data_IF_737332038079
#
_entry.id   IF_737332038079
#
_cell.length_a   1.000
_cell.length_b   1.000
_cell.length_c   1.000
_cell.angle_alpha   90.00
_cell.angle_beta   90.00
_cell.angle_gamma   90.00
#
_symmetry.space_group_name_H-M   'P 1'
#
loop_
_entity.id
_entity.type
_entity.pdbx_description
1 polymer ?
#
# COMPACT_ATOMS: atom_id res chain seq x y z
N UNK A 1 -1.85 -4.71 -1.31
CA UNK A 1 -1.14 -4.93 -0.13
C UNK A 1 -2.36 -3.51 0.46
N UNK A 2 -2.38 -2.46 -0.17
CA UNK A 2 -3.73 -1.07 0.16
C UNK A 2 -4.85 -1.71 0.44
N UNK A 3 -5.25 -2.40 -0.77
CA UNK A 3 -6.70 -2.64 -0.98
C UNK A 3 -6.96 -4.04 -0.40
N UNK A 4 -6.00 -4.70 0.04
CA UNK A 4 -6.34 -6.04 0.62
C UNK A 4 -6.58 -5.68 2.34
N UNK A 5 -5.79 -4.81 2.73
CA UNK A 5 -5.87 -4.62 4.36
C UNK A 5 -6.53 -3.54 4.73
N UNK A 6 -7.34 -2.59 3.43
CA UNK A 6 -8.37 -2.11 3.79
C UNK A 6 -9.78 -2.86 3.98
N UNK A 7 -9.87 -4.31 3.38
CA UNK A 7 -11.13 -4.41 3.44
C UNK A 7 -11.01 -5.96 4.51
N UNK A 8 -9.76 -6.58 4.73
CA UNK A 8 -9.10 -7.68 5.42
C UNK A 8 -8.46 -7.04 6.85
N UNK A 9 -8.44 -5.47 7.02
CA UNK A 9 -7.61 -5.31 8.06
C UNK A 9 -8.28 -5.48 9.32
N UNK A 10 -9.32 -5.57 9.58
CA UNK A 10 -9.89 -6.03 10.92
C UNK A 10 -9.70 -7.95 11.50
N UNK A 11 -9.96 -8.19 10.41
CA UNK A 11 -9.85 -9.68 10.52
C UNK A 11 -7.88 -10.07 10.90
N UNK A 12 -7.23 -9.19 10.42
CA UNK A 12 -5.65 -9.10 9.95
C UNK A 12 -5.55 -8.67 11.49
N UNK A 13 -6.24 -7.59 11.96
CA UNK A 13 -5.24 -7.06 12.99
C UNK A 13 -6.01 -8.15 14.03
N UNK A 14 -7.29 -8.49 14.19
CA UNK A 14 -7.51 -9.61 15.11
C UNK A 14 -7.04 -10.95 15.37
N UNK A 15 -6.43 -11.29 14.26
CA UNK A 15 -5.64 -12.73 14.38
C UNK A 15 -4.11 -12.03 14.58
N UNK A 16 -3.64 -10.81 14.52
CA UNK A 16 -2.23 -10.72 15.08
C UNK A 16 -2.11 -10.27 16.78
N UNK A 17 -3.53 -9.73 16.59
CA UNK A 17 -3.33 -8.79 18.43
C UNK A 17 -4.32 -9.36 19.46
N UNK A 18 -5.67 -9.36 18.80
CA UNK A 18 -6.54 -9.96 19.68
C UNK A 18 -6.82 -11.04 20.44
N UNK A 19 -5.75 -10.96 21.38
CA UNK A 19 -5.57 -12.03 22.76
C UNK A 19 -5.16 -11.31 24.13
N UNK A 20 -5.30 -12.34 25.17
CA UNK A 20 -5.31 -11.64 26.43
C UNK A 20 -6.15 -10.33 26.78
N UNK A 21 -5.17 -9.12 27.14
CA UNK A 21 -5.32 -8.07 27.27
C UNK A 21 -5.92 -7.15 25.70
N UNK A 22 -5.60 -7.53 25.05
CA UNK A 22 -6.01 -6.81 23.93
C UNK A 22 -7.29 -7.22 23.68
N UNK A 23 -8.30 -6.37 23.25
CA UNK A 23 -9.89 -6.71 22.84
C UNK A 23 -10.25 -6.55 21.79
N UNK A 24 -11.62 -6.13 21.39
CA UNK A 24 -12.05 -5.91 20.22
C UNK A 24 -11.94 -4.29 20.10
N UNK A 25 -11.90 -3.88 21.15
CA UNK A 25 -11.79 -2.24 21.11
C UNK A 25 -10.67 -1.86 21.15
N UNK A 26 -9.63 -2.36 21.00
CA UNK A 26 -8.14 -2.16 20.54
C UNK A 26 -7.63 -2.85 19.32
N UNK A 27 -8.67 -3.37 18.72
CA UNK A 27 -8.46 -4.17 17.28
C UNK A 27 -9.35 -2.57 16.37
N UNK A 28 -10.44 -2.16 17.02
CA UNK A 28 -10.94 -1.08 16.16
C UNK A 28 -10.12 0.56 15.94
N UNK A 29 -9.58 0.20 17.45
CA UNK A 29 -8.50 1.66 17.38
C UNK A 29 -7.22 1.14 16.27
N UNK A 30 -6.84 -0.02 16.16
CA UNK A 30 -5.52 -0.05 15.27
C UNK A 30 -6.07 0.24 13.99
N UNK A 31 -7.44 -0.62 13.63
CA UNK A 31 -8.02 -0.33 12.19
C UNK A 31 -8.57 1.15 11.91
N UNK A 32 -8.47 1.71 12.79
CA UNK A 32 -8.90 3.13 12.18
C UNK A 32 -7.92 3.73 11.73
N UNK A 33 -6.13 3.65 12.81
CA UNK A 33 -5.30 4.26 12.48
C UNK A 33 -4.55 3.27 10.88
N UNK A 34 -4.98 1.87 10.63
CA UNK A 34 -4.09 1.69 10.27
C UNK A 34 -5.08 1.74 8.10
N UNK A 35 -6.44 2.65 8.24
CA UNK A 35 -6.62 2.63 7.43
C UNK A 35 -6.59 3.99 6.74
N UNK A 36 -6.15 5.22 7.76
CA UNK A 36 -5.43 6.05 7.55
C UNK A 36 -3.75 6.07 6.58
N UNK A 37 -2.58 5.24 7.21
CA UNK A 37 -2.02 4.98 6.88
C UNK A 37 -1.86 4.28 5.61
N UNK A 38 -3.13 3.42 5.37
CA UNK A 38 -3.00 3.17 3.79
C UNK A 38 -3.02 4.00 2.89
N UNK A 39 -4.02 4.72 3.30
CA UNK A 39 -4.14 6.67 2.08
C UNK A 39 -2.42 6.72 2.04
N UNK A 40 -1.99 6.76 3.43
CA UNK A 40 -0.47 7.41 3.36
C UNK A 40 0.37 6.78 2.07
N UNK A 41 0.33 6.00 2.88
CA UNK A 41 1.01 4.43 1.45
C UNK A 41 0.77 4.59 -0.13
N UNK A 42 -0.25 5.17 -0.30
CA UNK A 42 -0.35 4.99 -2.04
C UNK A 42 0.80 6.71 -1.97
N UNK A 43 0.65 7.17 -1.59
CA UNK A 43 2.21 8.68 -1.81
C UNK A 43 3.38 7.78 -1.30
N UNK A 44 3.77 7.15 -0.15
CA UNK A 44 5.06 6.37 -0.43
C UNK A 44 5.43 5.11 -1.62
N UNK A 45 4.52 5.02 -2.17
CA UNK A 45 4.35 3.68 -2.92
C UNK A 45 4.77 5.02 -4.32
N UNK A 46 4.47 5.72 -4.42
CA UNK A 46 4.88 6.71 -5.63
C UNK A 46 6.34 7.36 -5.33
N UNK A 47 6.44 7.77 -4.25
CA UNK A 47 7.89 8.43 -4.00
C UNK A 47 8.89 7.66 -3.65
N UNK A 48 9.04 6.33 -3.27
CA UNK A 48 9.70 5.10 -3.36
C UNK A 48 10.77 5.57 -4.67
N UNK A 49 10.34 5.05 -5.75
CA UNK A 49 10.67 4.89 -7.36
C UNK A 49 11.35 6.62 -7.38
N UNK A 50 10.95 7.45 -6.65
CA UNK A 50 11.37 9.08 -7.39
C UNK A 50 12.72 9.20 -6.80
N UNK A 51 12.86 8.48 -5.30
CA UNK A 51 14.06 8.76 -4.78
C UNK A 51 15.27 7.94 -5.24
N UNK A 52 14.94 7.22 -5.97
CA UNK A 52 16.12 5.80 -6.81
C UNK A 52 16.35 7.08 -7.91
N UNK A 53 15.17 7.49 -8.79
CA UNK A 53 15.70 8.01 -9.91
C UNK A 53 16.67 9.31 -9.98
N UNK A 54 16.14 10.09 -8.63
CA UNK A 54 17.10 11.03 -8.28
C UNK A 54 18.79 10.64 -7.77
N UNK A 55 18.57 9.72 -7.33
CA UNK A 55 19.73 8.86 -6.26
C UNK A 55 21.04 8.22 -7.74
N UNK A 56 20.04 7.32 -9.19
CA UNK A 56 20.20 7.25 -10.30
C UNK A 56 21.11 8.14 -10.81
N UNK A 57 20.64 9.60 -10.76
CA UNK A 57 21.27 11.13 -11.50
C UNK A 57 22.59 11.32 -10.16
N UNK A 58 22.96 10.69 -9.64
CA UNK A 58 24.39 11.42 -8.95
C UNK A 58 23.57 12.44 -7.91
N UNK A 59 22.23 12.61 -7.60
CA UNK A 59 21.50 13.75 -6.63
C UNK A 59 21.22 13.20 -5.50
N UNK A 60 21.59 13.10 -4.53
CA UNK A 60 21.31 12.46 -3.08
C UNK A 60 20.89 13.88 -2.19
N UNK A 61 20.99 15.26 -2.33
CA UNK A 61 20.86 16.13 -1.87
C UNK A 61 19.39 16.72 -1.67
N UNK A 62 18.59 16.96 -2.97
CA UNK A 62 17.45 16.62 -3.19
C UNK A 62 16.59 16.16 -2.19
N UNK A 63 16.40 14.45 -2.60
CA UNK A 63 15.61 13.62 -1.79
C UNK A 63 15.60 14.36 0.04
N UNK A 64 17.01 14.16 0.60
CA UNK A 64 17.02 14.63 1.41
C UNK A 64 16.78 16.25 2.23
N UNK A 65 16.65 17.05 1.11
CA UNK A 65 16.21 18.21 1.22
C UNK A 65 14.88 18.30 1.62
N UNK A 66 13.97 17.36 0.66
CA UNK A 66 12.35 17.22 0.44
C UNK A 66 12.25 16.56 1.74
N UNK A 67 13.12 15.75 2.13
CA UNK A 67 12.95 14.98 3.78
C UNK A 67 12.28 15.45 4.70
N UNK A 68 13.30 16.44 4.71
CA UNK A 68 13.67 17.74 5.85
C UNK A 68 12.41 18.52 5.94
N UNK A 69 11.87 18.81 4.71
CA UNK A 69 10.75 19.48 4.26
C UNK A 69 9.76 18.94 4.70
N UNK A 70 9.59 17.63 4.50
CA UNK A 70 8.13 16.65 4.51
C UNK A 70 8.14 16.47 6.29
N UNK A 71 9.59 16.61 7.27
CA UNK A 71 9.39 16.53 8.56
C UNK A 71 8.59 17.79 9.15
N UNK A 72 9.25 18.94 8.63
CA UNK A 72 8.48 20.10 8.98
C UNK A 72 7.01 20.17 9.00
N UNK A 73 6.70 19.45 7.77
CA UNK A 73 4.96 19.54 7.41
C UNK A 73 4.94 18.53 8.86
N UNK A 74 4.84 16.84 8.98
CA UNK A 74 4.29 16.40 9.90
C UNK A 74 4.49 17.24 11.09
N UNK A 75 5.53 17.73 11.48
CA UNK A 75 5.82 18.58 12.76
C UNK A 75 4.79 19.61 13.17
N UNK A 76 3.93 20.51 11.91
CA UNK A 76 3.56 21.67 12.04
C UNK A 76 1.90 20.57 11.77
N UNK A 77 1.26 19.67 11.13
CA UNK A 77 0.17 19.13 11.09
C UNK A 77 0.06 17.96 12.29
N UNK A 78 0.89 17.67 12.96
CA UNK A 78 1.03 16.88 14.31
C UNK A 78 0.82 17.72 15.57
N UNK A 79 1.49 19.05 15.72
CA UNK A 79 0.91 19.94 16.28
C UNK A 79 -0.15 20.19 16.42
N UNK A 80 -0.84 20.59 15.13
CA UNK A 80 -2.25 20.86 14.94
C UNK A 80 -3.37 19.85 15.68
N UNK A 81 -2.79 18.62 14.87
CA UNK A 81 -3.83 18.03 15.28
C UNK A 81 -3.95 16.79 16.51
N UNK A 82 -2.70 16.86 17.24
CA UNK A 82 -2.34 15.85 18.44
C UNK A 82 -3.94 16.31 19.75
N UNK A 83 -4.18 17.44 19.67
CA UNK A 83 -5.22 17.73 20.60
C UNK A 83 -6.39 17.30 20.33
N UNK A 84 -7.02 18.00 19.44
CA UNK A 84 -8.41 16.92 18.91
C UNK A 84 -8.47 16.07 18.28
N UNK A 85 -7.29 15.12 17.80
CA UNK A 85 -7.59 13.68 17.30
C UNK A 85 -6.40 12.78 18.24
N UNK A 86 -6.05 13.29 18.60
CA UNK A 86 -5.18 12.13 19.72
C UNK A 86 -4.09 11.74 18.72
N UNK A 87 -3.69 10.48 19.21
CA UNK A 87 -3.02 9.20 18.13
C UNK A 87 -3.11 9.35 16.69
N UNK A 88 -4.64 9.41 16.77
CA UNK A 88 -5.25 9.51 14.88
C UNK A 88 -4.66 10.49 14.34
N UNK A 89 -4.68 12.16 15.21
CA UNK A 89 -4.13 12.97 14.58
C UNK A 89 -2.18 12.84 14.04
N UNK A 90 -1.55 11.96 14.54
CA UNK A 90 -0.07 11.87 14.34
C UNK A 90 -0.39 10.95 13.19
N UNK A 91 -1.08 9.63 12.70
CA UNK A 91 -1.10 9.29 11.71
C UNK A 91 -1.78 10.13 10.61
N UNK A 92 -2.76 10.91 10.60
CA UNK A 92 -2.50 11.68 10.17
C UNK A 92 -1.81 12.76 9.14
N UNK A 93 -0.86 13.04 10.55
CA UNK A 93 0.41 14.21 10.27
C UNK A 93 1.26 13.09 9.47
N UNK A 94 1.22 12.07 9.43
CA UNK A 94 2.62 11.15 8.73
C UNK A 94 1.98 10.58 7.93
N UNK A 95 0.33 10.55 7.21
CA UNK A 95 0.20 11.12 5.75
C UNK A 95 0.16 12.12 5.16
N UNK A 96 0.05 13.27 6.04
CA UNK A 96 0.61 14.55 5.25
C UNK A 96 2.01 14.79 4.91
N UNK A 97 2.81 14.09 5.86
CA UNK A 97 4.54 14.05 5.32
C UNK A 97 4.73 13.41 4.19
N UNK A 98 4.65 11.79 4.22
CA UNK A 98 4.13 11.38 2.85
C UNK A 98 3.51 11.67 1.46
N UNK A 99 2.59 12.31 1.46
CA UNK A 99 1.91 13.11 0.45
C UNK A 99 2.92 14.62 0.31
N UNK A 100 3.12 15.19 1.26
CA UNK A 100 3.82 16.34 0.54
C UNK A 100 5.33 15.56 -0.16
N UNK A 101 6.09 14.63 0.61
CA UNK A 101 7.04 14.54 0.21
C UNK A 101 6.80 14.13 -1.49
N UNK A 102 5.92 13.46 -1.33
CA UNK A 102 5.47 12.59 -3.11
C UNK A 102 5.31 13.92 -3.53
N UNK A 103 4.49 14.69 -3.38
CA UNK A 103 4.17 15.62 -4.21
C UNK A 103 5.31 16.36 -4.83
N UNK A 104 6.18 16.77 -3.47
CA UNK A 104 7.39 18.04 -4.02
C UNK A 104 8.46 17.01 -5.06
N UNK A 105 8.80 15.44 -4.92
CA UNK A 105 9.40 14.89 -5.81
C UNK A 105 8.78 14.78 -6.87
N UNK A 106 7.19 14.73 -7.28
CA UNK A 106 6.61 14.91 -8.61
C UNK A 106 7.29 15.92 -9.15
N UNK A 107 6.76 17.36 -8.53
CA UNK A 107 6.64 18.13 -9.19
C UNK A 107 8.36 18.38 -9.76
N UNK A 108 9.37 17.89 -8.87
CA UNK A 108 11.30 18.14 -8.94
C UNK A 108 11.27 17.55 -10.19
N UNK A 109 10.77 16.36 -10.45
CA UNK A 109 11.43 15.02 -11.28
C UNK A 109 10.87 15.38 -12.70
N UNK A 110 9.28 16.21 -12.34
CA UNK A 110 8.75 17.32 -13.48
C UNK A 110 9.41 18.04 -14.63
N UNK A 111 9.82 18.44 -13.49
CA UNK A 111 10.85 20.01 -14.05
C UNK A 111 12.30 19.43 -14.60
N UNK A 112 12.39 18.51 -14.45
CA UNK A 112 14.17 17.48 -14.73
C UNK A 112 13.65 17.06 -15.91
N UNK A 113 12.90 15.74 -15.94
CA UNK A 113 13.08 15.07 -17.16
C UNK A 113 11.34 15.09 -18.19
N UNK A 114 10.65 16.35 -17.77
CA UNK A 114 9.68 16.43 -18.24
C UNK A 114 7.98 15.35 -18.11
N UNK A 115 7.20 15.76 -18.70
CA UNK A 115 5.90 15.19 -18.32
C UNK A 115 6.48 13.30 -18.54
N UNK A 116 5.13 12.66 -17.46
CA UNK A 116 5.46 11.31 -18.02
C UNK A 116 4.64 10.46 -18.98
N UNK A 117 5.34 9.84 -19.53
CA UNK A 117 4.70 8.98 -20.95
C UNK A 117 3.48 8.47 -21.21
N UNK A 118 2.74 8.20 -21.77
CA UNK A 118 1.82 7.90 -22.46
C UNK A 118 1.74 6.32 -21.38
N UNK A 119 2.83 5.71 -21.74
CA UNK A 119 2.91 4.04 -21.29
C UNK A 119 2.86 4.38 -19.64
N UNK A 120 3.15 5.00 -18.95
CA UNK A 120 2.92 4.90 -17.48
C UNK A 120 1.54 4.93 -17.19
N UNK A 121 0.42 5.49 -17.75
CA UNK A 121 -0.51 6.02 -17.16
C UNK A 121 -1.65 4.83 -18.25
N UNK A 122 -1.02 4.09 -18.74
CA UNK A 122 -1.50 2.91 -19.02
C UNK A 122 -1.06 1.99 -18.05
N UNK A 123 0.28 1.76 -18.08
CA UNK A 123 0.47 0.81 -16.77
C UNK A 123 -0.38 1.41 -15.36
N UNK A 124 -0.53 1.88 -15.24
CA UNK A 124 -1.40 2.88 -13.61
C UNK A 124 -2.80 2.64 -14.16
N UNK A 125 -3.19 2.69 -14.90
CA UNK A 125 -4.90 1.96 -15.37
C UNK A 125 -4.73 0.53 -14.98
N UNK A 126 -4.14 -0.11 -15.96
CA UNK A 126 -4.48 -1.84 -15.61
C UNK A 126 -4.25 -2.02 -14.29
N UNK A 127 -3.14 -1.40 -13.64
CA UNK A 127 -2.84 -1.89 -12.26
C UNK A 127 -4.37 -1.13 -10.80
N UNK A 128 -4.45 -0.04 -11.62
CA UNK A 128 -5.77 0.57 -10.51
C UNK A 128 -7.14 -0.58 -11.47
N UNK A 129 -7.51 -1.24 -12.34
CA UNK A 129 -8.45 -1.83 -12.76
C UNK A 129 -8.16 -3.18 -12.27
N UNK A 130 -7.22 -4.17 -11.89
CA UNK A 130 -7.05 -5.23 -11.35
C UNK A 130 -6.96 -5.61 -10.13
N UNK A 131 -6.94 -3.97 -9.32
CA UNK A 131 -7.02 -3.61 -7.82
C UNK A 131 -8.09 -3.44 -7.40
N UNK A 132 -9.13 -2.61 -8.62
CA UNK A 132 -10.63 -3.04 -8.72
C UNK A 132 -11.10 -4.13 -8.38
N UNK A 133 -10.36 -4.85 -9.53
CA UNK A 133 -11.41 -6.33 -9.92
C UNK A 133 -11.12 -6.91 -8.76
N UNK A 134 -9.75 -7.46 -7.63
CA UNK A 134 -9.10 -8.05 -6.70
C UNK A 134 -10.07 -7.32 -5.79
N UNK A 135 -10.49 -6.02 -5.40
CA UNK A 135 -11.10 -5.74 -4.59
C UNK A 135 -12.95 -6.18 -4.16
N UNK A 136 -13.02 -6.35 -5.81
CA UNK A 136 -14.44 -6.64 -5.99
C UNK A 136 -14.62 -8.39 -5.70
N UNK A 137 -13.60 -9.17 -5.47
CA UNK A 137 -13.04 -10.58 -5.11
C UNK A 137 -13.11 -10.72 -3.77
N UNK A 138 -12.64 -10.04 -3.38
CA UNK A 138 -12.45 -9.93 -2.05
C UNK A 138 -13.51 -9.74 -1.31
N UNK A 139 -13.93 -8.57 -1.42
CA UNK A 139 -15.19 -8.47 -0.86
C UNK A 139 -16.68 -9.43 -0.82
N UNK A 140 -16.67 -10.11 -2.03
CA UNK A 140 -17.74 -10.60 -2.23
C UNK A 140 -17.25 -12.24 -1.93
N UNK A 141 -16.22 -13.02 -1.85
CA UNK A 141 -15.68 -14.01 -1.37
C UNK A 141 -15.93 -13.61 0.03
N UNK A 142 -15.42 -12.55 0.40
CA UNK A 142 -15.75 -12.43 2.49
C UNK A 142 -17.15 -12.49 2.55
N UNK A 143 -18.07 -11.65 2.17
CA UNK A 143 -19.54 -11.68 2.08
C UNK A 143 -20.37 -13.31 1.88
N UNK A 144 -19.77 -13.91 1.26
CA UNK A 144 -20.27 -15.28 1.02
C UNK A 144 -19.77 -16.53 2.08
N UNK A 145 -18.33 -16.27 2.27
CA UNK A 145 -17.62 -17.14 3.63
C UNK A 145 -17.67 -17.04 4.67
N UNK A 146 -17.79 -15.79 5.40
CA UNK A 146 -17.88 -15.34 6.38
C UNK A 146 -19.02 -15.57 7.75
N UNK A 147 -20.10 -15.63 6.98
CA UNK A 147 -21.42 -16.37 7.82
C UNK A 147 -21.22 -17.90 8.01
N UNK A 148 -20.67 -18.33 7.09
CA UNK A 148 -20.58 -19.96 7.33
C UNK A 148 -18.70 -20.07 8.52
N UNK A 149 -18.28 -19.42 8.62
CA UNK A 149 -16.87 -19.34 9.67
C UNK A 149 -16.94 -19.64 11.34
N UNK A 150 -16.27 -20.26 11.74
CA UNK A 150 -16.39 -19.96 13.33
C UNK A 150 -16.27 -18.89 13.79
N UNK A 151 -16.76 -18.54 14.91
CA UNK A 151 -15.92 -17.30 15.57
C UNK A 151 -14.25 -17.53 15.98
N UNK A 152 -14.13 -15.94 16.14
CA UNK A 152 -12.75 -16.41 17.11
C UNK A 152 -11.52 -15.90 15.98
N UNK A 153 -10.32 -16.60 16.44
CA UNK A 153 -8.99 -16.15 15.78
C UNK A 153 -9.51 -17.42 14.40
N UNK A 154 -9.62 -19.14 14.69
CA UNK A 154 -9.86 -19.38 13.39
C UNK A 154 -10.36 -19.11 11.95
N UNK A 155 -12.25 -18.24 12.30
CA UNK A 155 -12.70 -17.69 11.44
C UNK A 155 -11.85 -16.37 10.81
N UNK A 156 -11.14 -15.50 11.68
CA UNK A 156 -10.27 -14.45 11.16
C UNK A 156 -9.54 -15.09 10.40
N UNK A 157 -8.30 -16.45 10.74
CA UNK A 157 -7.36 -16.96 9.62
C UNK A 157 -7.76 -17.52 8.41
N UNK A 158 -9.09 -18.21 8.49
CA UNK A 158 -10.16 -18.95 6.94
C UNK A 158 -10.75 -17.88 6.23
N UNK A 159 -11.11 -16.58 6.84
CA UNK A 159 -11.45 -15.79 6.08
C UNK A 159 -10.80 -15.05 5.77
N UNK A 160 -9.16 -14.53 6.08
CA UNK A 160 -8.25 -13.97 5.55
C UNK A 160 -7.23 -14.54 4.12
N UNK A 161 -7.63 -15.75 4.82
CA UNK A 161 -6.80 -16.76 4.03
C UNK A 161 -7.63 -17.31 2.50
N UNK A 162 -8.63 -17.04 2.76
CA UNK A 162 -9.98 -17.51 1.43
C UNK A 162 -10.11 -16.77 0.54
N UNK A 163 -10.37 -15.11 1.17
CA UNK A 163 -10.56 -13.93 0.76
C UNK A 163 -9.64 -13.28 -0.19
N UNK A 164 -8.30 -13.67 0.97
CA UNK A 164 -7.29 -12.62 0.47
C UNK A 164 -6.64 -13.40 -0.55
N UNK A 165 -6.58 -14.88 -0.35
CA UNK A 165 -6.41 -15.98 -1.49
C UNK A 165 -6.98 -15.58 -2.84
N UNK A 166 -7.93 -16.01 -2.80
CA UNK A 166 -8.81 -15.67 -4.24
C UNK A 166 -8.51 -14.14 -4.55
N UNK A 167 -8.37 -12.91 -3.63
CA UNK A 167 -7.95 -11.53 -4.30
C UNK A 167 -6.85 -11.81 -5.02
N UNK A 168 -5.62 -12.53 -4.13
CA UNK A 168 -4.17 -12.27 -4.61
C UNK A 168 -4.50 -13.13 -5.93
N UNK A 169 -5.37 -13.89 -6.36
CA UNK A 169 -5.19 -15.45 -7.16
C UNK A 169 -5.99 -14.01 -8.19
N UNK A 170 -6.42 -13.59 -8.50
CA UNK A 170 -7.31 -12.68 -9.31
C UNK A 170 -6.16 -11.35 -9.43
N UNK A 171 -5.73 -11.02 -8.98
CA UNK A 171 -5.21 -9.49 -9.66
C UNK A 171 -4.23 -10.51 -10.01
N UNK A 172 -2.89 -11.65 -9.64
CA UNK A 172 -1.87 -12.14 -10.62
C UNK A 172 -2.57 -12.94 -11.66
N UNK A 173 -3.33 -13.13 -12.20
CA UNK A 173 -4.29 -13.82 -13.27
C UNK A 173 -4.40 -12.58 -14.13
N UNK A 174 -5.08 -11.64 -13.72
CA UNK A 174 -4.95 -10.20 -14.38
C UNK A 174 -3.83 -9.70 -14.99
N UNK A 175 -3.26 -9.12 -13.82
CA UNK A 175 -1.29 -9.07 -14.82
C UNK A 175 -0.84 -9.71 -15.53
N UNK A 176 -1.20 -10.94 -15.08
CA UNK A 176 -0.77 -12.15 -16.25
C UNK A 176 -1.18 -12.19 -17.86
N UNK A 177 -2.47 -12.16 -17.80
CA UNK A 177 -3.31 -11.98 -18.81
C UNK A 177 -3.00 -10.39 -19.50
N UNK A 178 -3.10 -9.23 -18.47
CA UNK A 178 -2.77 -7.84 -19.33
C UNK A 178 -1.46 -7.71 -19.99
N UNK A 179 -0.69 -8.57 -19.29
CA UNK A 179 0.49 -8.65 -20.50
C UNK A 179 1.55 -7.63 -20.02
N UNK A 180 1.65 -6.86 -18.91
CA UNK A 180 2.50 -5.69 -18.23
C UNK A 180 3.72 -6.12 -18.99
N UNK A 181 4.25 -5.51 -19.76
CA UNK A 181 5.58 -5.59 -20.57
C UNK A 181 6.71 -5.86 -19.25
N UNK A 182 6.37 -6.05 -17.84
CA UNK A 182 7.47 -6.11 -16.84
C UNK A 182 7.26 -7.30 -15.90
N UNK A 183 5.81 -7.17 -16.14
CA UNK A 183 6.02 -9.34 -15.60
C UNK A 183 7.15 -10.26 -16.58
N UNK A 184 7.34 -9.94 -17.82
CA UNK A 184 7.97 -10.94 -18.71
C UNK A 184 9.62 -10.59 -18.20
N UNK A 185 10.03 -9.46 -17.76
CA UNK A 185 11.71 -9.47 -17.41
C UNK A 185 11.97 -10.06 -16.02
N UNK A 186 10.65 -10.36 -15.04
CA UNK A 186 10.91 -10.86 -13.84
C UNK A 186 10.36 -11.94 -14.13
N UNK A 187 9.79 -13.34 -14.78
CA UNK A 187 9.75 -14.42 -15.30
C UNK A 187 11.30 -14.81 -16.21
N UNK A 188 11.60 -13.72 -17.17
CA UNK A 188 12.89 -14.37 -17.74
C UNK A 188 14.26 -14.03 -16.81
N UNK A 189 14.03 -13.18 -15.65
CA UNK A 189 15.39 -13.09 -14.37
C UNK A 189 15.39 -14.32 -13.74
N UNK A 190 14.01 -14.89 -13.11
CA UNK A 190 13.81 -16.05 -12.68
C UNK A 190 14.42 -17.68 -13.24
N UNK A 191 13.83 -17.15 -14.80
CA UNK A 191 14.22 -18.52 -15.67
C UNK A 191 15.69 -18.43 -16.08
N UNK A 192 16.41 -17.39 -16.49
CA UNK A 192 17.87 -17.30 -16.41
C UNK A 192 18.70 -17.44 -15.15
N UNK A 193 18.43 -17.57 -13.79
CA UNK A 193 18.76 -17.98 -13.04
C UNK A 193 18.70 -19.48 -12.62
N UNK A 194 17.67 -19.80 -12.53
CA UNK A 194 17.41 -21.34 -12.73
C UNK A 194 18.38 -22.36 -13.70
N UNK A 195 18.31 -21.77 -14.69
CA UNK A 195 19.25 -22.06 -15.91
C UNK A 195 20.53 -22.08 -15.62
N UNK A 196 21.12 -21.34 -14.69
CA UNK A 196 22.80 -21.24 -14.47
C UNK A 196 23.02 -21.94 -13.62
N UNK A 197 21.68 -22.39 -12.46
CA UNK A 197 22.40 -23.25 -11.29
C UNK A 197 22.39 -24.92 -11.81
N UNK A 198 22.11 -25.52 -13.40
CA UNK A 198 22.68 -26.84 -13.52
C UNK A 198 23.51 -26.39 -14.62
#
# INVERSE_FOLDING_TARGET
AAVVLWLLGEPVTRLLFERGEFTAADTAQVVAALNIYLIGMLFAAVDYPLNFAFYARFNTWLPALVGVISVGIYTVVALALIEPLGYIGLVWADTAKQAGHALIMVFLLWRVVGRLGAETWRGFLTVALAGGAMALVIYAAAALVAPWLPGGALGALLLVVLAGGAGFATYAALLAALRLPDARSLATAVQSRLARGR
#
